data_IF_608796550845
#
_entry.id   IF_608796550845
#
_cell.length_a   1.000
_cell.length_b   1.000
_cell.length_c   1.000
_cell.angle_alpha   90.00
_cell.angle_beta   90.00
_cell.angle_gamma   90.00
#
_symmetry.space_group_name_H-M   'P 1'
#
loop_
_entity.id
_entity.type
_entity.pdbx_description
1 polymer ?
#
# COMPACT_ATOMS: atom_id res chain seq x y z
N UNK A 1 29.09 -17.02 17.51
CA UNK A 1 28.21 -16.97 16.61
C UNK A 1 27.44 -15.66 16.43
N UNK A 2 27.63 -14.98 17.04
CA UNK A 2 27.29 -13.44 17.21
C UNK A 2 27.29 -12.32 15.84
N UNK A 3 28.62 -12.43 14.95
CA UNK A 3 28.81 -11.85 13.76
C UNK A 3 28.01 -12.21 12.73
N UNK A 4 27.55 -13.26 12.71
CA UNK A 4 26.70 -13.77 11.69
C UNK A 4 24.94 -12.89 11.74
N UNK A 5 24.61 -13.32 12.74
CA UNK A 5 23.49 -12.78 13.39
C UNK A 5 23.55 -11.24 13.04
N UNK A 6 24.77 -10.46 13.56
CA UNK A 6 25.15 -8.88 13.02
C UNK A 6 24.89 -9.00 11.19
N UNK A 7 25.14 -10.01 10.62
CA UNK A 7 25.34 -9.75 9.39
C UNK A 7 24.23 -10.37 8.15
N UNK A 8 23.24 -10.75 9.22
CA UNK A 8 22.55 -11.17 8.41
C UNK A 8 21.10 -9.89 8.38
N UNK A 9 20.49 -9.68 7.30
CA UNK A 9 19.98 -8.52 6.80
C UNK A 9 20.98 -7.25 6.38
N UNK A 10 22.11 -7.74 6.23
CA UNK A 10 23.17 -6.39 5.59
C UNK A 10 23.32 -6.57 4.42
N UNK A 11 22.76 -7.39 3.66
CA UNK A 11 23.05 -7.62 2.26
C UNK A 11 22.03 -6.04 1.70
N UNK A 12 23.30 -5.46 1.08
CA UNK A 12 22.25 -4.30 -0.16
C UNK A 12 20.88 -5.24 -0.88
N UNK A 13 20.62 -6.51 -1.01
CA UNK A 13 19.56 -7.05 -1.28
C UNK A 13 18.58 -7.73 -0.28
N UNK A 14 18.52 -6.75 0.66
CA UNK A 14 17.69 -7.36 1.75
C UNK A 14 16.77 -5.98 2.30
N UNK A 15 15.38 -6.45 2.45
CA UNK A 15 14.28 -5.54 3.10
C UNK A 15 14.73 -4.69 4.04
N UNK A 16 15.17 -3.57 3.93
CA UNK A 16 15.14 -2.43 5.51
C UNK A 16 13.84 -3.05 6.48
N UNK A 17 13.66 -2.53 7.31
CA UNK A 17 12.40 -3.06 8.67
C UNK A 17 12.43 -1.55 8.69
N UNK A 18 11.43 -1.04 8.39
CA UNK A 18 11.02 0.48 9.20
C UNK A 18 10.57 0.24 10.19
N UNK A 19 8.67 -0.46 10.32
CA UNK A 19 8.40 -0.65 11.27
C UNK A 19 7.44 -1.89 11.55
N UNK A 20 7.27 -2.64 12.74
CA UNK A 20 7.06 -4.18 12.87
C UNK A 20 5.96 -3.86 14.33
N UNK A 21 4.94 -4.19 14.18
CA UNK A 21 3.94 -4.10 14.83
C UNK A 21 3.54 -5.15 15.86
N UNK A 22 4.42 -5.71 16.99
CA UNK A 22 4.14 -6.58 17.79
C UNK A 22 4.12 -6.54 19.13
N UNK A 23 3.38 -5.26 19.35
CA UNK A 23 3.36 -4.81 21.30
C UNK A 23 2.96 -3.31 21.21
N UNK A 24 1.92 -3.05 22.37
CA UNK A 24 2.34 -1.36 22.34
C UNK A 24 2.85 -0.97 22.17
N UNK A 25 4.30 -1.60 22.73
CA UNK A 25 5.68 -0.35 22.70
C UNK A 25 5.92 -0.23 20.91
N UNK A 26 5.23 -0.69 20.24
CA UNK A 26 5.63 -0.81 18.82
C UNK A 26 4.90 0.79 18.17
N UNK A 27 3.92 1.15 18.82
CA UNK A 27 3.22 1.98 18.98
C UNK A 27 3.83 3.80 19.03
N UNK A 28 5.01 3.73 19.54
CA UNK A 28 5.67 4.46 20.30
C UNK A 28 6.00 5.85 18.88
N UNK A 29 5.97 6.75 19.56
CA UNK A 29 5.96 7.63 18.33
C UNK A 29 5.36 8.00 16.90
N UNK A 30 4.34 7.46 17.05
CA UNK A 30 3.19 7.21 15.93
C UNK A 30 1.96 8.08 16.88
N UNK A 31 2.02 9.38 15.77
CA UNK A 31 1.01 9.86 16.26
C UNK A 31 -0.58 10.48 15.50
N UNK A 32 -1.47 9.85 16.09
CA UNK A 32 -2.92 10.03 15.18
C UNK A 32 -3.13 11.63 15.07
N UNK A 33 -3.26 12.03 13.63
CA UNK A 33 -3.91 13.79 13.54
C UNK A 33 -5.16 13.51 12.80
N UNK A 34 -5.95 14.96 12.56
CA UNK A 34 -7.15 15.13 12.17
C UNK A 34 -6.74 16.59 11.32
N UNK A 35 -7.82 16.15 10.03
CA UNK A 35 -7.63 17.60 9.60
C UNK A 35 -8.82 17.41 8.67
N UNK A 36 -9.10 18.86 7.86
CA UNK A 36 -10.09 19.06 7.02
C UNK A 36 -9.58 19.86 5.89
N UNK A 37 -9.66 19.86 4.34
CA UNK A 37 -9.23 20.11 3.09
C UNK A 37 -10.36 21.59 3.00
N UNK A 38 -11.41 21.63 3.76
CA UNK A 38 -12.00 22.44 4.14
C UNK A 38 -12.68 23.48 5.40
N UNK A 39 -11.47 24.55 5.66
CA UNK A 39 -11.53 24.94 6.95
C UNK A 39 -12.61 26.20 7.14
N UNK A 40 -13.54 26.30 6.57
CA UNK A 40 -14.40 26.84 6.99
C UNK A 40 -15.81 26.61 6.49
N UNK A 41 -16.54 25.09 6.54
CA UNK A 41 -17.66 24.75 6.11
C UNK A 41 -18.67 25.18 7.14
N UNK A 42 -18.21 25.03 9.00
CA UNK A 42 -19.05 25.69 9.67
C UNK A 42 -18.19 26.16 10.98
N UNK A 43 -17.98 27.61 10.32
CA UNK A 43 -18.35 28.83 11.56
C UNK A 43 -19.73 29.19 12.10
N UNK A 44 -19.91 28.24 12.71
CA UNK A 44 -21.42 28.39 13.23
C UNK A 44 -21.45 27.68 14.68
N UNK A 45 -21.18 28.06 15.34
CA UNK A 45 -21.82 28.11 17.07
C UNK A 45 -22.34 27.29 17.42
N UNK A 46 -21.86 25.93 17.48
CA UNK A 46 -22.10 24.62 18.49
C UNK A 46 -21.01 24.06 18.85
N UNK A 47 -20.34 24.11 20.20
CA UNK A 47 -19.50 23.42 20.75
C UNK A 47 -20.06 21.66 21.42
N UNK A 48 -20.18 21.33 20.35
CA UNK A 48 -19.80 20.17 20.36
C UNK A 48 -18.86 19.40 19.45
N UNK A 49 -17.78 19.05 19.37
CA UNK A 49 -16.83 18.28 18.89
C UNK A 49 -17.23 17.08 18.24
N UNK A 50 -18.29 17.41 16.92
CA UNK A 50 -18.37 17.01 15.88
C UNK A 50 -17.72 16.68 14.76
N UNK A 51 -16.82 15.85 14.41
CA UNK A 51 -17.16 14.41 14.48
C UNK A 51 -15.51 13.96 13.99
N UNK A 52 -14.80 13.18 14.61
CA UNK A 52 -13.34 12.67 13.68
C UNK A 52 -13.44 11.70 15.09
N UNK A 53 -13.45 10.47 14.74
CA UNK A 53 -13.23 9.88 15.84
C UNK A 53 -12.11 8.45 15.14
N UNK A 54 -10.72 8.67 15.62
CA UNK A 54 -10.28 7.55 14.78
C UNK A 54 -8.73 7.56 16.49
N UNK A 55 -8.77 6.02 16.27
CA UNK A 55 -7.86 5.51 17.46
C UNK A 55 -6.48 5.11 16.75
N UNK A 56 -5.78 4.69 17.36
CA UNK A 56 -4.56 3.64 17.02
C UNK A 56 -3.99 3.08 17.79
N UNK A 57 -4.18 1.58 18.08
CA UNK A 57 -4.17 0.97 19.37
C UNK A 57 -3.62 -0.21 19.74
N UNK A 58 -3.39 -1.02 20.27
CA UNK A 58 -2.52 -2.11 19.96
C UNK A 58 -3.74 -3.03 20.46
N UNK A 59 -4.83 -3.78 19.94
CA UNK A 59 -5.61 -4.70 20.53
C UNK A 59 -5.36 -6.01 21.27
N UNK A 60 -6.12 -6.26 22.41
CA UNK A 60 -5.94 -7.65 23.13
C UNK A 60 -5.46 -8.61 21.90
N UNK A 61 -6.52 -8.96 20.57
CA UNK A 61 -5.77 -10.04 19.89
C UNK A 61 -4.35 -9.52 19.25
N UNK A 62 -3.44 -8.95 19.69
CA UNK A 62 -1.92 -8.90 19.49
C UNK A 62 -1.94 -7.84 18.14
N UNK A 63 -2.60 -7.03 17.77
CA UNK A 63 -2.75 -6.35 16.93
C UNK A 63 -2.48 -4.88 16.58
N UNK A 64 -1.68 -3.73 15.71
CA UNK A 64 -1.95 -2.50 15.64
C UNK A 64 -2.85 -2.30 14.93
N UNK A 65 -3.82 -1.49 15.56
CA UNK A 65 -5.41 -1.32 14.72
C UNK A 65 -5.52 0.12 14.48
N UNK A 66 -5.54 0.95 13.12
CA UNK A 66 -5.86 2.44 12.98
C UNK A 66 -7.01 2.06 12.48
N UNK A 67 -7.99 2.67 13.59
CA UNK A 67 -9.71 2.55 12.93
C UNK A 67 -10.44 3.84 13.25
N UNK A 68 -11.56 4.26 12.94
CA UNK A 68 -12.51 4.93 13.41
C UNK A 68 -13.58 5.57 11.86
N UNK A 69 -14.06 6.74 12.40
CA UNK A 69 -14.77 7.30 11.70
C UNK A 69 -14.55 8.51 11.34
N UNK A 70 -14.88 9.47 9.83
CA UNK A 70 -15.07 10.66 9.65
C UNK A 70 -15.98 10.66 8.98
N UNK A 71 -16.21 11.98 9.75
CA UNK A 71 -18.35 12.61 10.00
C UNK A 71 -18.08 13.37 8.62
N UNK A 72 -17.36 14.44 8.73
CA UNK A 72 -17.07 15.60 8.05
C UNK A 72 -16.68 15.46 6.45
N UNK A 73 -17.07 16.61 5.64
CA UNK A 73 -17.32 16.19 4.26
C UNK A 73 -15.65 16.86 3.50
N UNK A 74 -14.79 16.27 3.44
CA UNK A 74 -13.25 16.46 3.13
C UNK A 74 -12.17 16.65 4.18
N UNK A 75 -12.88 15.74 5.54
CA UNK A 75 -12.44 15.63 6.78
C UNK A 75 -10.95 14.19 6.47
N UNK A 76 -10.20 13.99 7.27
CA UNK A 76 -9.22 13.02 7.20
C UNK A 76 -8.98 12.81 8.09
N UNK A 77 -7.93 11.58 8.49
CA UNK A 77 -7.56 11.09 9.49
C UNK A 77 -6.09 10.20 9.20
N UNK A 78 -5.23 10.63 10.20
CA UNK A 78 -3.74 9.91 9.58
C UNK A 78 -3.21 9.82 10.35
N UNK A 79 -2.24 8.69 10.64
CA UNK A 79 -1.25 8.39 11.46
C UNK A 79 0.16 8.54 11.27
N UNK A 80 1.20 9.14 11.51
CA UNK A 80 2.33 10.00 11.39
C UNK A 80 3.18 9.28 12.35
N UNK A 81 4.65 9.22 11.79
CA UNK A 81 5.73 9.20 12.51
C UNK A 81 6.98 9.62 11.90
N UNK A 82 7.98 9.86 12.49
CA UNK A 82 9.29 10.12 12.54
C UNK A 82 10.31 8.95 12.20
N UNK A 83 10.81 8.97 11.00
CA UNK A 83 11.23 7.15 10.62
C UNK A 83 12.48 7.10 11.57
N UNK A 84 12.91 6.45 12.29
CA UNK A 84 14.28 5.94 12.81
C UNK A 84 14.95 4.61 12.18
N UNK A 85 15.64 5.18 11.55
CA UNK A 85 16.34 4.28 10.19
C UNK A 85 18.03 4.16 11.12
N UNK A 86 18.18 2.99 10.87
CA UNK A 86 19.53 2.23 11.51
C UNK A 86 20.54 3.41 11.13
N UNK A 87 21.59 3.88 11.67
CA UNK A 87 22.74 4.40 11.50
C UNK A 87 23.35 4.31 10.15
N UNK A 88 23.42 5.41 8.86
CA UNK A 88 24.19 5.04 7.77
C UNK A 88 22.74 4.54 6.51
N UNK A 89 21.32 4.44 7.32
CA UNK A 89 20.40 3.96 5.81
C UNK A 89 19.55 4.77 5.79
N UNK A 90 19.56 5.20 4.30
CA UNK A 90 18.93 5.84 4.09
C UNK A 90 17.68 5.05 2.90
N UNK A 91 16.56 5.85 2.32
CA UNK A 91 15.57 5.08 1.63
C UNK A 91 16.21 5.32 -0.07
N UNK A 92 17.15 6.01 0.01
CA UNK A 92 17.71 5.67 -1.99
C UNK A 92 18.51 4.82 -2.50
N UNK A 93 18.82 3.97 -1.83
CA UNK A 93 18.50 2.31 -1.76
C UNK A 93 17.76 1.49 -2.06
N UNK A 94 16.53 1.55 -2.16
CA UNK A 94 15.57 1.06 -2.41
C UNK A 94 14.57 1.51 -3.13
N UNK A 95 13.44 0.53 -3.83
CA UNK A 95 12.69 0.73 -4.67
C UNK A 95 11.23 1.71 -4.30
N UNK A 96 11.00 1.12 -2.84
CA UNK A 96 9.86 1.19 -2.83
C UNK A 96 9.14 0.50 -1.22
N UNK A 97 7.99 1.32 -1.09
CA UNK A 97 7.78 0.33 0.21
C UNK A 97 6.63 -0.86 0.48
N UNK A 98 6.63 -1.58 1.24
CA UNK A 98 6.00 -2.97 1.43
C UNK A 98 5.25 -2.80 2.76
N UNK A 99 4.01 -2.82 2.67
CA UNK A 99 3.27 -2.87 3.66
C UNK A 99 2.61 -4.11 3.73
N UNK A 100 2.41 -4.64 5.11
CA UNK A 100 1.74 -5.61 5.53
C UNK A 100 0.38 -5.27 6.30
N UNK A 101 -0.70 -5.66 5.79
CA UNK A 101 -1.63 -4.89 6.13
C UNK A 101 -3.48 -5.58 6.38
N UNK A 102 -3.99 -5.57 7.40
CA UNK A 102 -5.54 -6.06 7.12
C UNK A 102 -5.93 -4.95 6.90
N UNK A 103 -7.19 -4.60 6.02
CA UNK A 103 -8.40 -3.85 5.53
C UNK A 103 -9.73 -4.15 5.85
N UNK A 104 -10.73 -3.50 5.95
CA UNK A 104 -12.20 -3.43 5.30
C UNK A 104 -12.63 -3.01 4.05
N UNK A 105 -11.20 -2.84 3.26
CA UNK A 105 -11.47 -2.65 1.45
C UNK A 105 -10.90 -1.57 1.50
N UNK A 106 -10.97 -0.43 2.27
CA UNK A 106 -10.51 1.02 2.06
C UNK A 106 -9.39 1.23 1.39
N UNK A 107 -9.50 2.51 0.50
CA UNK A 107 -8.56 3.40 0.44
C UNK A 107 -7.83 4.24 1.33
N UNK A 108 -6.62 4.09 1.44
CA UNK A 108 -5.50 5.00 2.17
C UNK A 108 -4.84 5.70 1.26
N UNK A 109 -3.95 6.82 1.59
CA UNK A 109 -3.17 7.74 0.49
C UNK A 109 -2.02 7.97 2.05
N UNK A 110 -0.67 7.03 1.63
CA UNK A 110 0.61 6.94 2.05
C UNK A 110 1.22 8.61 1.75
N UNK A 111 1.90 8.49 2.59
CA UNK A 111 3.00 10.57 2.30
C UNK A 111 3.86 10.11 3.07
N UNK A 112 4.71 10.64 2.13
CA UNK A 112 6.15 10.80 2.75
C UNK A 112 6.41 11.91 2.66
N UNK A 113 7.31 12.59 3.67
CA UNK A 113 7.68 14.06 4.18
C UNK A 113 9.07 13.91 3.72
N UNK A 114 9.66 15.01 2.87
CA UNK A 114 11.24 14.95 2.68
C UNK A 114 11.66 16.10 2.80
N UNK A 115 12.93 16.16 3.42
CA UNK A 115 13.58 17.15 3.71
C UNK A 115 14.72 17.72 4.38
N UNK A 116 15.25 18.48 5.19
CA UNK A 116 16.40 18.59 5.91
C UNK A 116 15.88 18.44 7.92
N UNK A 117 16.42 17.78 8.25
CA UNK A 117 16.13 16.90 9.20
C UNK A 117 16.06 18.65 10.35
N UNK A 118 17.12 19.06 10.09
CA UNK A 118 17.57 20.37 11.18
C UNK A 118 16.54 21.63 10.97
N UNK A 119 15.34 21.60 9.37
CA UNK A 119 14.30 22.38 9.56
C UNK A 119 12.79 21.86 9.13
N UNK A 120 12.40 21.31 9.81
CA UNK A 120 11.33 20.74 9.02
C UNK A 120 10.04 21.67 8.07
N UNK A 121 10.61 22.97 8.02
CA UNK A 121 9.73 23.77 7.89
C UNK A 121 9.33 23.89 5.92
N UNK A 122 10.65 23.69 5.87
CA UNK A 122 10.92 23.21 4.18
C UNK A 122 11.00 22.07 3.56
N UNK A 123 10.20 20.94 4.64
CA UNK A 123 9.29 19.73 4.08
C UNK A 123 8.83 20.16 2.96
N UNK A 124 9.06 18.96 1.83
CA UNK A 124 7.90 18.57 1.20
C UNK A 124 7.22 17.42 1.12
N UNK A 125 5.75 17.40 0.51
CA UNK A 125 5.05 16.07 1.35
C UNK A 125 4.93 15.51 -0.55
N UNK A 126 4.78 14.35 -0.26
CA UNK A 126 4.73 13.35 -1.52
C UNK A 126 3.51 12.33 -1.30
N UNK A 127 2.73 12.29 -2.02
CA UNK A 127 1.38 11.04 -2.07
C UNK A 127 1.45 10.08 -2.86
N UNK A 128 1.39 8.71 -2.35
CA UNK A 128 0.70 7.76 -3.32
C UNK A 128 -0.62 7.00 -2.29
N UNK A 129 -1.33 6.25 -3.23
CA UNK A 129 -2.84 6.13 -3.02
C UNK A 129 -2.41 4.77 -3.18
N UNK A 130 -2.78 3.63 -1.87
CA UNK A 130 -3.11 2.48 -1.87
C UNK A 130 -4.81 2.24 -1.69
N UNK A 131 -4.66 0.70 -2.07
CA UNK A 131 -5.93 0.25 -2.09
C UNK A 131 -5.99 -1.35 -0.88
N UNK A 132 -6.53 -1.09 0.39
CA UNK A 132 -6.50 -2.76 0.54
C UNK A 132 -7.88 -3.24 0.23
N UNK A 133 -8.02 -5.16 0.59
CA UNK A 133 -8.57 -6.13 0.59
C UNK A 133 -9.31 -6.11 1.81
N UNK A 134 -10.29 -7.26 2.00
CA UNK A 134 -11.09 -7.60 2.99
C UNK A 134 -10.05 -8.40 3.42
N UNK A 135 -9.90 -8.24 4.64
CA UNK A 135 -8.09 -9.25 4.96
C UNK A 135 -7.35 -8.68 5.06
N UNK A 136 -5.98 -9.67 5.46
CA UNK A 136 -4.54 -9.33 5.05
C UNK A 136 -4.13 -9.27 3.89
N UNK A 137 -3.37 -8.11 3.62
CA UNK A 137 -2.66 -8.12 2.11
C UNK A 137 -1.40 -7.48 2.42
N UNK A 138 -0.39 -7.73 1.19
CA UNK A 138 0.60 -7.14 1.34
C UNK A 138 0.49 -5.84 -0.09
N UNK A 139 0.80 -4.43 0.41
CA UNK A 139 0.64 -3.29 -0.94
C UNK A 139 2.50 -3.18 -1.14
N UNK A 140 2.41 -2.70 -2.44
CA UNK A 140 3.47 -2.86 -2.59
C UNK A 140 3.33 -1.06 -3.15
N UNK A 141 4.45 0.25 -3.14
CA UNK A 141 4.01 1.26 -2.75
C UNK A 141 5.59 1.77 -3.61
N UNK A 142 5.70 1.70 -4.69
CA UNK A 142 6.96 2.07 -5.16
C UNK A 142 7.41 3.88 -5.06
N UNK A 143 8.43 4.30 -4.92
CA UNK A 143 8.60 5.40 -4.87
C UNK A 143 8.45 6.44 -5.91
N UNK A 144 8.24 5.55 -6.93
CA UNK A 144 8.32 6.10 -8.33
C UNK A 144 6.56 6.73 -8.50
N UNK A 145 5.59 5.95 -7.66
CA UNK A 145 4.30 6.10 -7.46
C UNK A 145 3.75 7.68 -7.00
N UNK A 146 5.09 7.98 -6.06
CA UNK A 146 4.60 8.91 -5.17
C UNK A 146 4.74 10.55 -6.06
N UNK A 147 3.68 11.23 -5.31
CA UNK A 147 3.97 12.54 -6.59
C UNK A 147 3.61 13.49 -5.54
N UNK A 148 4.19 14.58 -5.79
CA UNK A 148 4.55 15.70 -5.01
C UNK A 148 2.95 16.51 -5.02
N UNK A 149 2.59 17.19 -3.51
CA UNK A 149 1.47 17.57 -3.26
C UNK A 149 1.38 19.07 -3.62
N UNK A 150 2.45 19.77 -3.79
CA UNK A 150 2.34 20.75 -4.51
C UNK A 150 3.13 20.97 -6.07
N UNK A 151 2.49 20.87 -6.92
CA UNK A 151 3.20 20.11 -8.48
C UNK A 151 4.10 21.03 -8.93
N UNK A 152 4.67 21.88 -8.08
CA UNK A 152 6.31 22.59 -8.81
C UNK A 152 7.43 22.37 -7.88
N UNK A 153 6.76 21.48 -6.53
CA UNK A 153 8.24 20.53 -5.99
C UNK A 153 8.72 19.67 -6.85
N UNK A 154 10.02 19.68 -6.77
CA UNK A 154 11.29 18.21 -7.52
C UNK A 154 10.00 16.91 -7.07
N UNK A 155 10.83 16.09 -8.31
CA UNK A 155 10.38 14.58 -7.63
C UNK A 155 11.03 14.03 -6.36
N UNK A 156 10.36 13.20 -5.76
CA UNK A 156 10.55 12.36 -4.70
C UNK A 156 12.01 12.07 -4.30
N UNK A 157 12.95 12.69 -3.42
CA UNK A 157 14.35 12.22 -3.20
C UNK A 157 14.05 11.18 -2.34
N UNK A 158 14.17 9.81 -2.54
CA UNK A 158 13.98 8.95 -0.81
C UNK A 158 15.28 9.55 0.37
N UNK A 159 16.34 9.29 -0.21
CA UNK A 159 17.49 9.94 0.50
C UNK A 159 17.12 11.05 1.59
N UNK A 160 16.39 12.01 1.42
CA UNK A 160 15.79 12.98 2.62
C UNK A 160 14.53 12.70 3.04
N UNK A 161 13.88 11.30 2.80
CA UNK A 161 12.29 11.09 3.75
C UNK A 161 12.67 10.90 5.15
N UNK A 162 11.91 11.61 5.86
CA UNK A 162 11.87 11.49 7.39
C UNK A 162 11.01 11.43 7.72
N UNK A 163 9.87 11.09 7.99
CA UNK A 163 8.77 11.15 8.00
C UNK A 163 7.57 10.39 7.03
N UNK A 164 6.80 9.13 7.59
CA UNK A 164 5.84 8.16 6.86
C UNK A 164 4.62 8.43 7.65
N UNK A 165 3.70 8.61 7.14
CA UNK A 165 2.09 8.67 7.18
C UNK A 165 1.28 7.72 6.27
N UNK A 166 0.35 7.25 6.93
CA UNK A 166 -0.87 7.00 6.63
C UNK A 166 -2.32 7.56 7.00
N UNK A 167 -2.65 8.29 5.28
CA UNK A 167 -4.34 8.83 5.66
C UNK A 167 -4.88 8.01 5.28
N UNK A 168 -6.39 8.29 5.90
CA UNK A 168 -7.56 7.75 5.44
C UNK A 168 -8.51 8.97 5.27
N UNK A 169 -9.16 8.88 4.13
CA UNK A 169 -9.97 10.08 3.54
C UNK A 169 -11.15 9.03 3.17
N UNK A 170 -12.36 9.62 2.86
CA UNK A 170 -14.01 8.95 2.95
C UNK A 170 -13.41 9.43 0.92
N UNK A 171 -13.90 8.36 0.15
CA UNK A 171 -14.23 8.74 -1.45
C UNK A 171 -15.29 9.88 -0.96
N UNK A 172 -15.40 10.79 -2.14
CA UNK A 172 -16.60 11.29 -2.92
C UNK A 172 -17.45 10.54 -3.32
N UNK A 173 -18.59 10.12 -2.35
CA UNK A 173 -19.84 9.55 -2.79
C UNK A 173 -20.71 10.50 -3.91
N UNK A 174 -20.52 9.36 -4.87
CA UNK A 174 -21.37 9.48 -6.62
C UNK A 174 -22.65 9.25 -5.68
N UNK A 175 -23.70 10.15 -6.38
CA UNK A 175 -25.32 9.54 -5.91
C UNK A 175 -25.25 8.23 -7.03
N UNK A 176 -26.23 7.29 -5.96
CA UNK A 176 -26.31 5.57 -6.92
C UNK A 176 -24.97 4.91 -6.36
N UNK A 177 -23.71 5.11 -6.12
CA UNK A 177 -23.36 3.98 -5.24
C UNK A 177 -23.92 3.56 -4.29
N UNK A 178 -24.88 3.30 -3.87
CA UNK A 178 -25.86 2.09 -3.26
C UNK A 178 -25.94 0.94 -3.02
N UNK A 179 -24.42 0.32 -2.98
CA UNK A 179 -24.31 -0.82 -2.70
C UNK A 179 -25.16 -1.62 -1.63
N UNK A 180 -25.77 -1.94 -1.31
CA UNK A 180 -26.80 -2.67 -0.25
C UNK A 180 -26.35 -3.61 0.22
N UNK A 181 -25.18 -3.57 1.76
CA UNK A 181 -24.57 -4.16 2.56
C UNK A 181 -23.44 -3.75 2.87
N UNK A 182 -22.89 -2.23 1.90
CA UNK A 182 -21.92 -1.68 2.46
C UNK A 182 -21.29 -1.35 4.04
N UNK A 183 -20.71 -0.88 4.66
CA UNK A 183 -20.49 -0.68 6.10
C UNK A 183 -19.80 0.61 5.56
N UNK A 184 -20.47 1.68 6.09
CA UNK A 184 -20.52 3.29 5.88
C UNK A 184 -19.26 3.83 5.20
N UNK A 185 -19.46 3.97 4.11
CA UNK A 185 -17.57 4.65 3.23
C UNK A 185 -16.71 5.37 4.23
N UNK A 186 -17.58 6.27 5.66
CA UNK A 186 -16.79 6.73 6.10
C UNK A 186 -16.20 6.37 7.73
N UNK A 187 -15.94 5.04 7.82
CA UNK A 187 -15.71 3.90 8.83
C UNK A 187 -14.44 2.90 8.32
N UNK A 188 -13.46 3.33 8.63
CA UNK A 188 -12.02 2.66 8.52
C UNK A 188 -11.52 1.60 9.33
N UNK A 189 -10.91 1.16 9.17
CA UNK A 189 -9.74 -0.26 10.24
C UNK A 189 -8.62 -0.47 8.68
N UNK A 190 -7.87 -0.22 9.42
CA UNK A 190 -6.07 -0.66 8.85
C UNK A 190 -5.72 -1.48 10.32
N UNK A 191 -5.51 -3.19 10.39
CA UNK A 191 -4.49 -3.56 10.82
C UNK A 191 -3.34 -3.38 10.46
N UNK A 192 -2.08 -3.04 11.15
CA UNK A 192 -0.66 -3.25 10.63
C UNK A 192 0.10 -3.76 10.83
N UNK A 193 1.08 -4.71 10.43
CA UNK A 193 1.85 -5.80 10.78
C UNK A 193 2.75 -5.72 10.91
N UNK A 194 3.51 -4.50 9.08
CA UNK A 194 5.24 -4.25 9.15
C UNK A 194 5.08 -3.31 8.00
N UNK A 195 5.97 -2.34 8.07
CA UNK A 195 6.57 -1.96 6.75
C UNK A 195 7.77 -1.90 6.72
N UNK A 196 8.15 -2.20 5.58
CA UNK A 196 9.73 -2.42 4.91
C UNK A 196 9.68 -1.79 3.69
N UNK A 197 11.19 -1.49 3.33
CA UNK A 197 11.56 -0.97 2.27
C UNK A 197 12.09 -2.01 1.46
N UNK A 198 11.81 -2.00 0.12
CA UNK A 198 11.84 -3.14 -0.97
C UNK A 198 13.30 -2.81 -1.62
N UNK A 199 14.35 -3.40 -1.76
CA UNK A 199 16.07 -3.01 -2.25
C UNK A 199 15.83 -2.87 -3.66
N UNK A 200 16.73 -2.14 -4.10
CA UNK A 200 16.53 -1.84 -5.72
C UNK A 200 17.24 -2.82 -6.08
N UNK A 201 16.61 -3.62 -6.86
CA UNK A 201 16.85 -4.69 -7.42
C UNK A 201 16.50 -4.64 -9.11
N UNK A 202 17.32 -5.23 -10.32
CA UNK A 202 18.11 -5.36 -11.39
C UNK A 202 16.87 -6.13 -12.07
N UNK A 203 17.05 -7.11 -11.05
CA UNK A 203 16.14 -8.35 -11.63
C UNK A 203 15.13 -8.98 -10.49
N UNK A 204 13.77 -10.02 -11.06
CA UNK A 204 13.04 -10.87 -10.39
C UNK A 204 13.36 -11.46 -9.57
N UNK A 205 13.65 -11.82 -8.14
CA UNK A 205 14.40 -13.01 -7.50
C UNK A 205 13.12 -14.16 -7.60
N UNK A 206 11.68 -14.17 -8.34
CA UNK A 206 11.40 -14.98 -8.40
C UNK A 206 10.32 -15.13 -9.89
N UNK A 207 10.50 -15.59 -10.88
CA UNK A 207 9.75 -15.84 -12.38
C UNK A 207 8.82 -16.72 -11.93
N UNK A 208 7.69 -16.68 -11.80
CA UNK A 208 6.36 -17.84 -11.88
C UNK A 208 5.63 -17.98 -13.21
N UNK A 209 5.86 -18.63 -14.33
CA UNK A 209 5.19 -19.10 -14.97
C UNK A 209 4.12 -19.87 -14.67
N UNK A 210 2.85 -19.18 -14.34
CA UNK A 210 1.32 -19.97 -14.12
C UNK A 210 1.33 -19.94 -15.66
N UNK A 211 -1.04 -19.93 -15.57
CA UNK A 211 -1.46 -20.42 -16.99
C UNK A 211 -2.79 -19.31 -16.71
N UNK A 212 -3.31 -18.85 -18.18
CA UNK A 212 -4.64 -19.04 -18.31
C UNK A 212 -5.53 -20.01 -18.30
N UNK A 213 -5.13 -21.09 -18.26
CA UNK A 213 -5.93 -22.12 -18.24
C UNK A 213 -6.32 -22.64 -19.82
N UNK A 214 -5.61 -22.33 -20.90
CA UNK A 214 -5.83 -22.72 -22.18
C UNK A 214 -4.97 -23.74 -22.23
N UNK A 215 -5.73 -24.89 -23.04
CA UNK A 215 -5.27 -26.47 -23.75
C UNK A 215 -4.98 -27.27 -22.03
N UNK A 216 -6.19 -26.68 -21.23
CA UNK A 216 -6.69 -27.79 -20.59
C UNK A 216 -7.60 -28.46 -20.82
N UNK A 217 -7.86 -29.20 -20.17
CA UNK A 217 -9.16 -30.51 -20.48
C UNK A 217 -10.33 -29.92 -19.54
N UNK A 218 -11.29 -29.15 -20.00
CA UNK A 218 -12.44 -28.98 -19.17
C UNK A 218 -12.65 -29.32 -17.83
N UNK A 219 -12.92 -30.16 -17.97
CA UNK A 219 -12.78 -31.13 -16.74
C UNK A 219 -11.88 -30.95 -15.55
N UNK A 220 -10.88 -30.91 -16.05
CA UNK A 220 -9.81 -30.37 -15.05
C UNK A 220 -9.19 -28.73 -14.67
N UNK A 221 -9.82 -28.09 -15.99
CA UNK A 221 -9.80 -26.43 -15.77
C UNK A 221 -9.69 -25.53 -14.56
N UNK A 222 -10.90 -25.91 -13.89
CA UNK A 222 -11.27 -25.11 -12.66
C UNK A 222 -9.98 -25.79 -11.32
N UNK A 223 -9.41 -26.59 -11.20
CA UNK A 223 -8.54 -27.69 -10.06
C UNK A 223 -7.61 -26.74 -10.90
N UNK A 224 -7.26 -26.99 -11.77
CA UNK A 224 -5.72 -26.44 -11.89
C UNK A 224 -5.91 -24.76 -12.15
N UNK A 225 -6.26 -23.90 -12.31
CA UNK A 225 -6.45 -22.52 -12.45
C UNK A 225 -6.64 -22.05 -10.80
N UNK A 226 -7.36 -23.26 -10.14
CA UNK A 226 -7.02 -23.10 -8.32
C UNK A 226 -6.23 -23.11 -7.69
N UNK A 227 -5.08 -23.95 -8.31
CA UNK A 227 -4.24 -24.10 -7.82
C UNK A 227 -3.08 -23.62 -7.56
N UNK A 228 -2.84 -23.18 -9.23
CA UNK A 228 -2.07 -21.89 -10.00
C UNK A 228 -2.32 -20.68 -9.50
N UNK A 229 -3.57 -20.23 -9.17
CA UNK A 229 -4.14 -19.05 -8.44
C UNK A 229 -3.69 -18.99 -7.03
N UNK A 230 -3.64 -20.09 -5.79
CA UNK A 230 -3.34 -20.81 -4.81
C UNK A 230 -1.61 -20.07 -5.15
N UNK A 231 -0.69 -20.35 -6.22
CA UNK A 231 0.29 -20.50 -6.23
C UNK A 231 1.02 -19.25 -6.12
N UNK A 232 0.20 -18.29 -7.14
CA UNK A 232 0.15 -16.86 -7.15
C UNK A 232 0.29 -16.24 -6.25
N UNK A 233 -0.72 -16.47 -5.64
CA UNK A 233 -1.18 -15.91 -4.06
C UNK A 233 -0.38 -16.20 -3.17
N UNK A 234 0.64 -17.08 -3.20
CA UNK A 234 1.40 -17.51 -2.21
C UNK A 234 3.16 -16.93 -2.57
N UNK A 235 3.08 -16.37 -3.98
CA UNK A 235 4.47 -15.45 -4.35
C UNK A 235 4.05 -14.29 -4.19
N UNK A 236 2.68 -13.43 -4.47
CA UNK A 236 2.46 -12.57 -4.03
C UNK A 236 2.64 -12.00 -2.61
N UNK A 237 2.10 -13.04 -1.87
CA UNK A 237 2.19 -13.10 -0.56
C UNK A 237 3.57 -13.31 0.29
N UNK A 238 4.71 -13.57 -0.42
CA UNK A 238 6.41 -13.94 -0.17
C UNK A 238 6.92 -12.37 0.32
N UNK A 239 6.55 -11.03 -0.56
CA UNK A 239 7.06 -10.26 -0.36
C UNK A 239 8.69 -10.39 -1.29
N UNK A 240 9.18 -11.26 -1.80
CA UNK A 240 9.88 -11.71 -3.06
C UNK A 240 9.47 -10.48 -4.41
N UNK A 241 10.86 -10.29 -4.73
CA UNK A 241 10.49 -9.41 -6.24
C UNK A 241 10.27 -10.50 -6.99
N UNK A 242 8.96 -10.28 -7.44
CA UNK A 242 8.70 -11.73 -8.41
C UNK A 242 7.74 -10.66 -9.59
N UNK A 243 7.84 -12.01 -10.57
CA UNK A 243 7.02 -11.70 -12.32
C UNK A 243 6.59 -12.39 -12.41
N UNK A 244 4.93 -12.37 -12.43
CA UNK A 244 4.06 -13.89 -12.79
C UNK A 244 3.96 -13.31 -14.18
N UNK A 245 4.57 -14.58 -15.31
CA UNK A 245 4.08 -14.49 -16.60
C UNK A 245 2.89 -15.61 -16.58
N UNK A 246 1.92 -15.13 -17.55
CA UNK A 246 0.31 -15.72 -17.84
C UNK A 246 0.69 -16.38 -19.46
N UNK A 247 1.30 -16.98 -19.73
CA UNK A 247 0.79 -16.75 -21.68
C UNK A 247 -0.12 -17.52 -21.63
N UNK A 248 -0.83 -17.14 -22.80
CA UNK A 248 -2.21 -17.41 -23.50
C UNK A 248 -1.89 -17.76 -24.61
N UNK A 249 -2.66 -18.63 -25.78
CA UNK A 249 -2.61 -19.50 -26.68
C UNK A 249 -1.67 -18.57 -27.39
N UNK A 250 -1.02 -19.75 -28.33
CA UNK A 250 -0.31 -19.06 -29.65
C UNK A 250 -1.30 -18.66 -30.55
N UNK A 251 -1.26 -17.62 -31.33
CA UNK A 251 -2.45 -17.04 -32.45
C UNK A 251 -1.22 -16.91 -33.20
N UNK A 252 -1.62 -16.99 -35.22
CA UNK A 252 -0.77 -17.16 -36.19
C UNK A 252 -1.04 -15.54 -36.35
N UNK A 253 -1.65 -14.61 -35.97
CA UNK A 253 -2.16 -13.46 -36.02
C UNK A 253 -0.80 -12.52 -35.65
N UNK A 254 -0.57 -11.10 -36.29
CA UNK A 254 0.80 -10.81 -36.07
C UNK A 254 -0.02 -9.79 -34.98
N UNK A 255 0.90 -9.68 -33.74
CA UNK A 255 0.10 -9.60 -32.65
C UNK A 255 0.04 -7.85 -32.12
N UNK A 256 0.23 -7.44 -33.50
CA UNK A 256 0.16 -5.79 -34.07
C UNK A 256 0.86 -5.55 -32.52
N UNK A 257 0.40 -3.97 -32.79
CA UNK A 257 1.35 -2.93 -31.23
C UNK A 257 0.57 -3.22 -30.44
N UNK A 258 -0.10 -4.29 -29.61
CA UNK A 258 -0.45 -4.54 -28.21
C UNK A 258 0.88 -4.51 -27.49
N UNK A 259 0.68 -3.81 -26.54
CA UNK A 259 2.12 -3.60 -25.72
C UNK A 259 1.87 -4.66 -24.78
N UNK A 260 2.75 -5.60 -24.41
CA UNK A 260 3.16 -6.14 -23.00
C UNK A 260 1.93 -5.41 -21.98
N UNK A 261 1.21 -6.31 -21.04
CA UNK A 261 0.44 -5.74 -20.22
C UNK A 261 0.91 -5.68 -18.97
N UNK A 262 1.75 -4.73 -18.34
CA UNK A 262 1.85 -4.43 -17.07
C UNK A 262 0.75 -4.41 -16.10
N UNK A 263 0.57 -5.26 -15.03
CA UNK A 263 -0.94 -5.10 -13.77
C UNK A 263 -0.04 -5.65 -12.81
N UNK A 264 -0.33 -4.71 -11.58
CA UNK A 264 0.35 -4.98 -10.41
C UNK A 264 -1.62 -5.46 -10.10
N UNK A 265 -2.03 -6.60 -10.02
CA UNK A 265 -3.40 -7.14 -9.71
C UNK A 265 -3.74 -8.03 -10.53
N UNK A 266 -5.24 -8.30 -9.82
CA UNK A 266 -5.96 -9.38 -10.89
C UNK A 266 -7.34 -8.80 -11.44
N UNK A 267 -6.85 -7.88 -12.69
CA UNK A 267 -7.27 -7.19 -13.46
C UNK A 267 -7.79 -7.56 -14.74
N UNK A 268 -6.80 -8.49 -14.87
CA UNK A 268 -7.13 -8.98 -16.48
C UNK A 268 -8.00 -10.25 -15.83
N UNK A 269 -9.19 -9.78 -16.56
CA UNK A 269 -10.14 -10.01 -16.92
C UNK A 269 -10.00 -10.32 -18.21
N UNK A 270 -10.30 -12.11 -19.17
CA UNK A 270 -10.05 -11.80 -20.39
C UNK A 270 -10.48 -10.90 -21.75
N UNK A 271 -9.83 -10.32 -22.10
CA UNK A 271 -10.04 -9.69 -23.51
C UNK A 271 -11.03 -10.47 -24.28
N UNK A 272 -12.17 -9.80 -24.17
CA UNK A 272 -13.49 -10.33 -24.36
C UNK A 272 -13.51 -10.39 -26.39
N UNK A 273 -13.16 -11.46 -27.23
CA UNK A 273 -13.70 -11.14 -28.70
C UNK A 273 -14.46 -10.21 -29.14
N UNK A 274 -14.46 -9.43 -29.54
CA UNK A 274 -15.36 -9.02 -30.32
C UNK A 274 -14.65 -9.02 -32.27
N UNK A 275 -15.68 -10.07 -33.26
CA UNK A 275 -15.09 -10.00 -34.56
C UNK A 275 -16.68 -10.55 -34.71
N UNK A 276 -16.58 -10.44 -36.25
CA UNK A 276 -16.77 -9.18 -36.75
C UNK A 276 -17.84 -8.13 -36.41
#
# INVERSE_FOLDING_TARGET
>A
NEMAQLRAGKSSKSKLLIAKFKSAKSLKGWEVNQGSYFPNAYASGSSFDEGIDASFEFSEGGQAVFAGFVFTRGGYVEISKRLSLPLGSTLDRYDGLLLSVGGNGRSYVVILETGPLADTSQSKKYFARMTTKVGFCRVRVPFSAFRPVKPEDPPLDPFLVHTFTIRFEPKRQRPGDGTQGATDPRNFELILEYIKALPTGQETDFILVSCTGSGIEPNRREQVLKAKKAGEDALRRSGLGYTIVRPGPLQEEPGGQRALIFDQGNRISQVKYHGP
#
